data_IF_467960917701
#
_entry.id   IF_467960917701
#
_cell.length_a   1.000
_cell.length_b   1.000
_cell.length_c   1.000
_cell.angle_alpha   90.00
_cell.angle_beta   90.00
_cell.angle_gamma   90.00
#
_symmetry.space_group_name_H-M   'P 1'
#
loop_
_entity.id
_entity.type
_entity.pdbx_description
1 polymer ?
#
# COMPACT_ATOMS: atom_id res chain seq x y z
N UNK A 1 32.19 10.53 -3.82
CA UNK A 1 31.46 8.88 -4.47
C UNK A 1 30.60 8.61 -3.19
N UNK A 2 29.16 9.27 -3.76
CA UNK A 2 28.14 8.64 -3.17
C UNK A 2 28.02 7.07 -3.04
N UNK A 3 27.75 6.34 -1.89
CA UNK A 3 27.82 4.75 -2.43
C UNK A 3 26.08 4.51 -2.32
N UNK A 4 25.96 2.90 -2.99
CA UNK A 4 24.63 2.94 -3.10
C UNK A 4 23.96 2.67 -1.54
N UNK A 5 22.36 3.27 -1.95
CA UNK A 5 21.68 3.01 -0.26
C UNK A 5 21.59 1.60 0.48
N UNK A 6 21.46 2.16 1.39
CA UNK A 6 21.35 0.64 2.22
C UNK A 6 19.85 0.16 2.46
N UNK A 7 19.02 0.86 2.28
CA UNK A 7 17.48 0.77 2.38
C UNK A 7 17.19 1.75 1.22
N UNK A 8 16.05 1.11 0.03
CA UNK A 8 15.09 1.96 -0.87
C UNK A 8 13.96 1.72 -0.39
N UNK A 9 13.17 2.78 -0.04
CA UNK A 9 11.42 3.13 0.40
C UNK A 9 11.01 3.13 -0.77
N UNK A 10 9.97 2.68 -1.21
CA UNK A 10 9.23 2.71 -2.30
C UNK A 10 7.34 2.98 -1.51
N UNK A 11 7.31 4.63 -1.37
CA UNK A 11 6.06 5.12 -0.35
C UNK A 11 4.88 5.85 -1.34
N UNK A 12 5.54 6.45 -2.45
CA UNK A 12 4.77 6.84 -3.33
C UNK A 12 2.98 6.62 -3.59
N UNK A 13 2.52 7.18 -3.60
CA UNK A 13 1.51 6.65 -3.34
C UNK A 13 0.06 7.84 -3.44
N UNK A 14 -1.08 7.34 -4.37
CA UNK A 14 -2.24 8.49 -4.77
C UNK A 14 -3.30 7.45 -4.26
N UNK A 15 -4.68 7.88 -4.09
CA UNK A 15 -5.30 7.08 -3.58
C UNK A 15 -6.80 8.38 -3.75
N UNK A 16 -7.30 8.32 -5.00
CA UNK A 16 -8.99 8.68 -5.81
C UNK A 16 -9.81 7.83 -5.66
N UNK A 17 -11.01 8.24 -5.16
CA UNK A 17 -12.55 7.60 -5.31
C UNK A 17 -12.71 7.19 -6.76
N UNK A 18 -13.58 6.20 -7.13
CA UNK A 18 -13.74 5.50 -8.51
C UNK A 18 -15.19 4.98 -8.71
N UNK A 19 -16.11 5.12 -9.72
CA UNK A 19 -17.27 4.32 -10.06
C UNK A 19 -16.79 3.69 -10.97
N UNK A 20 -16.86 2.42 -11.52
CA UNK A 20 -16.70 1.49 -12.48
C UNK A 20 -18.35 1.91 -13.68
N UNK A 21 -19.58 2.53 -13.20
CA UNK A 21 -20.04 2.75 -14.21
C UNK A 21 -19.61 3.93 -14.76
N UNK A 22 -18.76 4.68 -14.42
CA UNK A 22 -18.33 6.19 -14.94
C UNK A 22 -17.12 5.62 -15.62
N UNK A 23 -17.03 5.76 -16.88
CA UNK A 23 -16.06 5.49 -18.09
C UNK A 23 -15.07 6.53 -18.14
N UNK A 24 -15.04 7.74 -17.32
CA UNK A 24 -14.02 8.86 -17.05
C UNK A 24 -13.35 8.34 -16.21
N UNK A 25 -13.79 7.25 -15.09
CA UNK A 25 -12.70 6.78 -13.75
C UNK A 25 -12.03 5.92 -14.17
N UNK A 26 -12.14 4.92 -15.78
CA UNK A 26 -10.91 4.48 -15.96
C UNK A 26 -9.66 5.39 -16.03
N UNK A 27 -9.82 6.63 -16.67
CA UNK A 27 -7.95 7.22 -16.10
C UNK A 27 -7.57 7.19 -14.44
N UNK A 28 -8.52 7.41 -13.55
CA UNK A 28 -8.41 7.35 -12.45
C UNK A 28 -7.67 6.19 -12.03
N UNK A 29 -7.91 4.50 -12.49
CA UNK A 29 -7.22 3.52 -12.22
C UNK A 29 -6.09 3.35 -12.74
N UNK A 30 -6.32 3.93 -14.05
CA UNK A 30 -5.03 4.13 -15.01
C UNK A 30 -3.44 4.49 -14.23
N UNK A 31 -3.83 5.86 -13.84
CA UNK A 31 -3.07 6.64 -12.95
C UNK A 31 -2.59 6.29 -11.49
N UNK A 32 -3.51 5.15 -11.05
CA UNK A 32 -3.00 4.84 -9.70
C UNK A 32 -2.84 3.94 -9.65
N UNK A 33 -2.53 2.92 -10.65
CA UNK A 33 -1.98 1.37 -11.42
C UNK A 33 -0.73 2.09 -11.55
N UNK A 34 -0.41 3.01 -12.46
CA UNK A 34 1.24 3.61 -12.83
C UNK A 34 1.68 4.15 -11.50
N UNK A 35 1.07 5.27 -10.73
CA UNK A 35 1.96 5.66 -9.45
C UNK A 35 2.06 4.63 -8.46
N UNK A 36 0.91 3.83 -7.93
CA UNK A 36 1.20 2.68 -6.93
C UNK A 36 1.87 1.42 -7.30
N UNK A 37 2.03 1.07 -8.30
CA UNK A 37 2.28 -0.06 -8.98
C UNK A 37 3.85 0.04 -9.79
N UNK A 38 3.92 0.57 -10.37
CA UNK A 38 4.36 0.86 -11.58
C UNK A 38 5.80 1.43 -11.07
N UNK A 39 5.66 2.71 -10.31
CA UNK A 39 6.40 3.84 -9.26
C UNK A 39 7.04 2.78 -8.52
N UNK A 40 6.38 1.94 -8.02
CA UNK A 40 7.12 1.12 -6.87
C UNK A 40 8.41 0.43 -7.31
N UNK A 41 7.86 -0.55 -8.42
CA UNK A 41 8.86 -1.17 -9.82
C UNK A 41 10.10 -0.42 -9.97
N UNK A 42 9.78 0.74 -10.85
CA UNK A 42 10.70 1.83 -11.11
C UNK A 42 11.36 2.12 -10.11
N UNK A 43 10.73 2.46 -8.64
CA UNK A 43 11.57 3.00 -7.60
C UNK A 43 13.16 1.38 -7.41
N UNK A 44 12.45 0.40 -7.12
CA UNK A 44 13.57 -0.81 -6.67
C UNK A 44 14.63 -1.69 -7.69
N UNK A 45 14.13 -1.15 -8.85
CA UNK A 45 14.32 -1.66 -10.39
C UNK A 45 15.91 -1.70 -10.57
N UNK A 46 16.03 -0.22 -10.37
CA UNK A 46 17.68 -0.08 -10.41
C UNK A 46 18.72 -0.27 -9.05
N UNK A 47 18.31 -0.80 -8.28
CA UNK A 47 18.68 -1.17 -6.55
C UNK A 47 19.06 -2.58 -6.43
N UNK A 48 18.39 -3.62 -7.15
CA UNK A 48 18.36 -4.98 -7.27
C UNK A 48 19.78 -5.67 -6.94
N UNK A 49 19.87 -5.47 -8.63
CA UNK A 49 21.10 -6.56 -8.92
C UNK A 49 22.32 -5.74 -8.07
N UNK A 50 22.38 -4.83 -7.91
CA UNK A 50 23.81 -3.88 -7.34
C UNK A 50 23.69 -4.47 -5.34
N UNK A 51 21.93 -4.35 -4.56
CA UNK A 51 21.94 -5.01 -3.30
C UNK A 51 22.45 -6.40 -3.28
N UNK A 52 22.15 -7.03 -4.60
CA UNK A 52 22.29 -8.65 -4.48
C UNK A 52 23.85 -8.88 -4.94
N UNK A 53 24.77 -8.00 -5.80
CA UNK A 53 25.92 -8.22 -5.72
C UNK A 53 27.11 -7.91 -4.47
N UNK A 54 26.27 -6.98 -4.08
CA UNK A 54 26.64 -6.50 -2.13
C UNK A 54 26.30 -7.42 -1.58
N UNK A 55 25.74 -8.53 -1.63
CA UNK A 55 25.44 -9.50 -0.78
C UNK A 55 24.17 -8.91 0.51
N UNK A 56 23.56 -7.52 0.63
CA UNK A 56 23.02 -6.88 1.32
C UNK A 56 22.45 -5.27 0.73
N UNK A 57 21.43 -5.24 1.42
CA UNK A 57 20.13 -4.04 1.40
C UNK A 57 18.96 -4.34 1.77
N UNK A 58 17.70 -3.43 1.64
CA UNK A 58 16.81 -3.59 2.14
C UNK A 58 15.46 -3.33 1.15
N UNK A 59 15.02 -3.76 0.70
CA UNK A 59 13.74 -2.58 -0.09
C UNK A 59 12.31 -2.75 0.92
N UNK A 60 11.60 -1.91 0.66
CA UNK A 60 10.62 -1.48 1.45
C UNK A 60 9.18 -0.91 0.66
N UNK A 61 8.43 -1.48 0.28
CA UNK A 61 6.85 -1.37 -0.30
C UNK A 61 5.86 -1.11 0.53
N UNK A 62 5.20 -0.05 0.32
CA UNK A 62 4.44 0.92 1.26
C UNK A 62 2.82 -0.12 0.77
N UNK A 63 2.52 -0.83 0.49
CA UNK A 63 0.59 -1.58 0.48
C UNK A 63 -0.06 -0.66 1.31
N UNK A 64 -1.04 -1.53 1.91
CA UNK A 64 -2.45 -0.90 2.75
C UNK A 64 -2.69 -2.13 3.21
N UNK A 65 -3.49 -1.94 4.79
CA UNK A 65 -4.49 -2.30 4.78
C UNK A 65 -5.82 -2.97 3.79
N UNK A 66 -5.73 -2.03 3.13
CA UNK A 66 -6.86 -1.77 2.00
C UNK A 66 -6.65 -3.12 0.65
N UNK A 67 -5.47 -3.19 0.92
CA UNK A 67 -4.66 -3.98 -0.13
C UNK A 67 -5.44 -6.11 0.28
N UNK A 68 -6.32 -6.33 1.38
CA UNK A 68 -6.74 -7.31 1.81
C UNK A 68 -8.11 -7.43 1.29
N UNK A 69 -8.60 -6.46 0.89
CA UNK A 69 -10.18 -6.69 0.49
C UNK A 69 -10.58 -5.24 -0.19
N UNK A 70 -11.71 -5.33 -1.29
CA UNK A 70 -11.90 -4.34 -2.21
C UNK A 70 -13.31 -3.64 -1.04
N UNK A 71 -13.01 -2.03 -1.54
CA UNK A 71 -13.86 -1.54 -0.64
C UNK A 71 -14.52 -0.55 -1.94
N UNK A 72 -16.07 -0.65 -2.03
CA UNK A 72 -16.71 -0.26 -3.04
C UNK A 72 -16.24 1.59 -3.15
N UNK A 73 -15.99 2.16 -4.41
CA UNK A 73 -15.75 3.10 -4.53
C UNK A 73 -14.04 3.15 -4.47
N UNK A 74 -13.66 2.52 -4.19
CA UNK A 74 -11.34 2.14 -3.81
C UNK A 74 -11.27 0.85 -4.47
N UNK A 75 -12.11 0.52 -5.54
CA UNK A 75 -11.03 0.18 -6.49
C UNK A 75 -9.98 -0.15 -7.40
N UNK A 76 -9.52 1.25 -7.52
CA UNK A 76 -8.07 1.56 -8.28
C UNK A 76 -7.06 1.83 -6.93
N UNK A 77 -7.25 1.87 -5.76
CA UNK A 77 -6.41 1.43 -4.63
C UNK A 77 -6.44 0.95 -4.39
N UNK A 78 -7.84 -0.21 -3.75
CA UNK A 78 -7.65 -1.58 -3.15
C UNK A 78 -6.58 -2.33 -4.23
N UNK A 79 -7.03 -2.75 -5.16
CA UNK A 79 -6.27 -3.72 -6.67
C UNK A 79 -4.84 -3.03 -6.91
N UNK A 80 -4.72 -1.80 -6.70
CA UNK A 80 -2.72 -1.13 -6.65
C UNK A 80 -2.61 -1.46 -5.17
N UNK A 81 -2.81 -1.52 -3.99
CA UNK A 81 -2.34 -2.34 -2.89
C UNK A 81 -2.14 -3.25 -3.02
N UNK A 82 -2.96 -4.36 -3.41
CA UNK A 82 -3.16 -5.07 -3.79
C UNK A 82 -2.01 -6.07 -4.53
N UNK A 83 -1.62 -5.54 -5.28
CA UNK A 83 -0.07 -5.68 -6.74
C UNK A 83 0.53 -5.16 -5.67
N UNK A 84 1.19 -4.32 -5.36
CA UNK A 84 2.32 -4.12 -4.30
C UNK A 84 2.89 -5.00 -3.41
N UNK A 85 1.57 -5.44 -2.58
CA UNK A 85 1.68 -7.10 -2.01
C UNK A 85 2.36 -8.52 -2.30
N UNK A 86 2.12 -8.22 -3.75
CA UNK A 86 2.28 -9.60 -4.46
C UNK A 86 3.70 -9.49 -5.31
N UNK A 87 3.95 -7.69 -5.52
CA UNK A 87 5.38 -7.63 -6.03
C UNK A 87 5.97 -7.78 -5.06
N UNK A 88 5.97 -7.39 -4.05
CA UNK A 88 7.26 -7.42 -2.84
C UNK A 88 7.24 -8.85 -2.54
N UNK A 89 6.19 -9.55 -2.68
CA UNK A 89 6.15 -11.20 -2.05
C UNK A 89 6.86 -11.80 -3.12
N UNK A 90 6.80 -11.50 -4.75
CA UNK A 90 7.75 -12.52 -5.73
C UNK A 90 9.33 -11.58 -5.43
N UNK A 91 9.09 -10.72 -5.33
CA UNK A 91 11.03 -9.92 -4.98
C UNK A 91 11.33 -11.04 -4.18
N UNK A 92 10.63 -10.73 -2.28
CA UNK A 92 11.17 -11.77 -2.01
C UNK A 92 11.52 -12.84 -2.14
N UNK A 93 10.93 -13.64 -2.75
CA UNK A 93 10.97 -14.73 -3.17
C UNK A 93 12.54 -14.82 -4.31
N UNK A 94 12.67 -13.97 -5.34
CA UNK A 94 13.93 -13.59 -5.81
C UNK A 94 14.73 -13.50 -5.06
N UNK A 95 14.69 -12.35 -4.14
CA UNK A 95 15.86 -12.49 -3.71
C UNK A 95 16.28 -13.42 -2.17
N UNK A 96 15.93 -14.35 -2.00
CA UNK A 96 16.20 -15.65 -1.03
C UNK A 96 17.66 -15.90 -1.49
N UNK A 97 18.37 -15.94 -0.23
CA UNK A 97 19.60 -16.18 -0.45
C UNK A 97 20.55 -14.96 -0.92
N UNK A 98 20.54 -13.81 -1.03
CA UNK A 98 21.39 -13.17 -2.06
C UNK A 98 21.73 -12.31 -1.11
N UNK A 99 21.24 -12.27 0.08
CA UNK A 99 21.19 -10.99 1.38
C UNK A 99 20.57 -9.58 1.17
N UNK A 100 19.93 -9.52 0.45
CA UNK A 100 18.38 -8.67 0.14
C UNK A 100 17.49 -9.05 1.09
N UNK A 101 16.90 -8.09 2.09
CA UNK A 101 15.71 -8.25 2.22
C UNK A 101 14.81 -7.55 1.54
N UNK A 102 13.10 -7.67 1.85
CA UNK A 102 12.30 -7.33 1.17
C UNK A 102 11.10 -7.43 2.21
N UNK A 103 10.75 -6.17 2.50
CA UNK A 103 9.51 -5.63 3.63
C UNK A 103 8.40 -5.18 2.97
N UNK A 104 7.74 -5.58 3.24
CA UNK A 104 6.18 -4.88 2.91
C UNK A 104 5.91 -4.42 3.83
N UNK A 105 5.03 -3.17 4.36
CA UNK A 105 4.29 -2.45 5.38
C UNK A 105 3.00 -2.09 4.71
N UNK A 106 1.80 -2.54 5.62
CA UNK A 106 0.75 -2.64 5.16
C UNK A 106 0.03 -1.51 6.36
N UNK A 107 -0.07 -0.03 5.90
CA UNK A 107 -0.49 0.91 7.28
C UNK A 107 -1.81 0.42 7.64
N UNK A 108 -2.50 1.15 8.33
CA UNK A 108 -3.64 1.03 8.34
C UNK A 108 -3.96 2.81 8.05
N UNK A 109 -4.67 3.55 9.07
CA UNK A 109 -5.09 5.18 8.93
C UNK A 109 -4.37 5.99 9.51
N UNK A 110 -3.53 6.66 8.83
CA UNK A 110 -2.32 7.45 9.11
C UNK A 110 -2.90 9.19 8.92
N UNK A 111 -2.60 9.82 9.45
CA UNK A 111 -3.19 10.83 9.39
C UNK A 111 -2.30 11.81 8.49
N UNK A 112 -2.47 12.13 6.95
CA UNK A 112 -1.67 12.97 6.11
C UNK A 112 -2.43 13.61 5.14
N UNK A 113 -2.26 14.22 4.15
CA UNK A 113 -2.82 14.99 2.88
C UNK A 113 -4.01 13.61 2.47
N UNK A 114 -3.41 12.54 2.06
CA UNK A 114 -4.14 11.36 1.40
C UNK A 114 -5.14 10.76 1.92
N UNK A 115 -5.32 11.33 3.71
CA UNK A 115 -6.49 11.08 4.17
C UNK A 115 -6.94 12.39 5.03
N UNK A 116 -6.89 13.29 4.56
CA UNK A 116 -7.60 14.45 5.27
C UNK A 116 -8.86 14.89 4.84
N UNK A 117 -9.25 14.75 3.46
CA UNK A 117 -10.50 14.48 2.93
C UNK A 117 -11.40 13.06 2.50
N UNK A 118 -11.23 12.22 3.63
CA UNK A 118 -11.90 11.20 3.87
C UNK A 118 -12.96 11.61 4.96
N UNK A 119 -14.31 10.93 4.62
CA UNK A 119 -15.53 11.68 5.01
C UNK A 119 -16.31 10.32 6.13
N UNK A 120 -15.16 9.10 6.12
CA UNK A 120 -15.83 8.18 7.00
C UNK A 120 -14.93 7.55 8.00
N UNK A 121 -15.12 7.09 8.87
CA UNK A 121 -14.67 6.74 10.15
C UNK A 121 -13.47 6.01 10.17
N UNK A 122 -12.50 6.47 10.53
CA UNK A 122 -11.13 5.85 10.58
C UNK A 122 -10.30 5.35 11.69
N UNK A 123 -10.50 4.10 12.14
CA UNK A 123 -10.58 3.51 12.88
C UNK A 123 -8.98 3.20 13.46
N UNK A 124 -8.84 3.37 14.68
CA UNK A 124 -6.89 3.61 15.14
C UNK A 124 -5.92 4.66 14.03
N UNK A 125 -6.81 5.85 13.70
CA UNK A 125 -5.86 6.60 12.95
C UNK A 125 -4.38 7.29 13.67
N UNK A 126 -3.71 7.03 13.26
CA UNK A 126 -1.95 7.43 13.89
C UNK A 126 -1.74 8.84 13.57
N UNK A 127 -0.72 8.88 14.22
CA UNK A 127 0.19 10.05 13.16
C UNK A 127 0.93 10.08 12.65
N UNK A 128 1.78 10.80 11.35
CA UNK A 128 3.12 10.57 10.38
C UNK A 128 4.00 9.73 11.23
N UNK A 129 4.31 10.47 12.41
CA UNK A 129 5.73 10.35 13.32
C UNK A 129 5.24 9.15 14.27
N UNK A 130 4.23 8.68 14.48
CA UNK A 130 4.43 7.27 14.67
C UNK A 130 4.12 6.37 14.37
N UNK A 131 3.75 6.51 12.63
CA UNK A 131 3.95 5.41 11.84
C UNK A 131 5.14 5.60 11.51
N UNK A 132 5.84 6.17 11.51
CA UNK A 132 7.58 5.94 11.01
C UNK A 132 8.15 5.45 11.94
N UNK A 133 8.29 5.71 13.19
CA UNK A 133 8.95 5.28 14.22
C UNK A 133 8.50 3.84 13.87
N UNK A 134 7.41 2.96 14.29
CA UNK A 134 6.59 1.83 13.77
C UNK A 134 7.72 0.96 12.79
N UNK A 135 7.68 1.81 11.57
CA UNK A 135 7.61 1.14 10.06
C UNK A 135 9.56 1.13 10.18
N UNK A 136 10.35 2.09 10.51
CA UNK A 136 11.57 2.09 11.15
C UNK A 136 12.05 0.53 12.05
N UNK A 137 10.91 0.52 13.22
CA UNK A 137 11.60 -0.40 13.87
C UNK A 137 11.16 -1.87 12.79
N UNK A 138 10.43 -1.64 12.15
CA UNK A 138 10.05 -3.44 11.47
C UNK A 138 11.15 -3.60 10.33
N UNK A 139 11.37 -2.24 9.41
CA UNK A 139 12.51 -2.16 8.62
C UNK A 139 13.74 -2.84 9.26
N UNK A 140 14.45 -2.70 10.67
CA UNK A 140 15.36 -2.61 11.23
C UNK A 140 15.19 -3.94 12.03
N UNK A 141 14.58 -4.74 12.03
CA UNK A 141 13.90 -6.16 12.49
C UNK A 141 14.15 -6.99 11.14
N UNK A 142 14.02 -6.37 9.94
CA UNK A 142 14.02 -7.36 8.76
C UNK A 142 12.66 -8.27 8.66
N UNK A 143 11.51 -7.75 9.05
CA UNK A 143 10.10 -8.70 8.89
C UNK A 143 10.12 -8.37 7.19
N UNK A 144 8.95 -9.70 6.89
CA UNK A 144 8.76 -9.66 5.29
C UNK A 144 7.16 -9.02 5.29
N UNK A 145 6.78 -8.79 6.28
CA UNK A 145 5.47 -7.89 6.23
C UNK A 145 5.13 -6.94 7.73
N UNK A 146 3.93 -6.10 7.74
CA UNK A 146 3.77 -5.75 8.80
C UNK A 146 2.53 -4.99 8.17
N UNK A 147 1.72 -4.96 9.41
CA UNK A 147 0.85 -4.07 9.49
C UNK A 147 1.28 -3.94 10.73
N UNK A 148 0.55 -1.90 10.52
CA UNK A 148 0.40 -0.96 11.23
C UNK A 148 -0.41 -0.06 11.14
N UNK A 149 -1.24 0.22 12.97
CA UNK A 149 -0.82 -0.17 14.05
C UNK A 149 -1.71 -2.04 14.31
N UNK A 150 -1.11 -2.49 15.02
CA UNK A 150 -1.44 -4.26 14.92
C UNK A 150 -2.50 -4.54 15.27
N UNK A 151 -3.80 -3.38 16.06
CA UNK A 151 -4.85 -4.05 16.03
C UNK A 151 -5.52 -3.89 14.46
N UNK A 152 -5.01 -3.27 13.66
CA UNK A 152 -5.70 -3.24 12.08
C UNK A 152 -4.75 -4.79 11.53
N UNK A 153 -3.90 -5.30 11.91
CA UNK A 153 -3.52 -6.58 11.50
C UNK A 153 -4.59 -7.73 11.52
N UNK A 154 -5.67 -7.71 13.09
CA UNK A 154 -6.89 -7.99 13.67
C UNK A 154 -8.07 -8.09 12.59
N UNK A 155 -8.03 -6.75 12.28
CA UNK A 155 -9.24 -6.56 11.86
C UNK A 155 -8.85 -6.87 10.05
N UNK A 156 -7.76 -6.85 9.83
CA UNK A 156 -7.74 -7.28 8.26
C UNK A 156 -7.46 -8.84 8.04
N UNK A 157 -7.02 -9.61 8.93
CA UNK A 157 -7.90 -10.94 9.42
C UNK A 157 -9.19 -11.29 9.39
N UNK A 158 -9.69 -10.59 9.62
CA UNK A 158 -11.09 -11.06 9.97
C UNK A 158 -12.16 -10.57 8.65
N UNK A 159 -11.48 -9.46 8.32
CA UNK A 159 -11.70 -8.98 6.88
C UNK A 159 -11.39 -10.12 5.65
N UNK A 160 -10.31 -10.09 5.84
CA UNK A 160 -9.93 -11.78 4.68
C UNK A 160 -10.62 -12.81 4.82
N UNK A 161 -11.39 -13.37 6.16
CA UNK A 161 -11.82 -14.57 6.43
C UNK A 161 -13.54 -14.26 6.00
N UNK A 162 -14.21 -12.80 6.22
CA UNK A 162 -15.58 -12.79 6.03
C UNK A 162 -16.64 -12.92 5.00
N UNK A 163 -17.53 -13.62 5.04
CA UNK A 163 -18.33 -14.11 3.76
C UNK A 163 -18.42 -12.96 2.86
N UNK A 164 -18.63 -13.40 1.34
CA UNK A 164 -18.96 -11.94 0.98
C UNK A 164 -20.20 -11.42 0.96
N UNK A 165 -21.25 -12.50 1.46
CA UNK A 165 -22.98 -11.68 1.82
C UNK A 165 -22.46 -10.82 2.94
N UNK A 166 -21.92 -11.20 3.64
CA UNK A 166 -21.89 -10.15 5.46
C UNK A 166 -20.74 -9.21 5.29
N UNK A 167 -19.95 -9.37 4.62
CA UNK A 167 -18.93 -8.36 3.68
C UNK A 167 -20.02 -7.36 3.31
N UNK A 168 -20.54 -7.34 1.89
CA UNK A 168 -20.96 -6.63 1.46
C UNK A 168 -22.77 -5.95 2.16
N UNK A 169 -22.73 -6.78 3.34
CA UNK A 169 -23.56 -5.69 4.18
C UNK A 169 -22.87 -4.87 5.29
N UNK A 170 -21.97 -5.37 5.29
CA UNK A 170 -21.16 -4.10 6.42
C UNK A 170 -20.85 -3.46 6.14
N UNK A 171 -20.57 -3.42 4.24
CA UNK A 171 -20.10 -2.60 3.58
C UNK A 171 -21.25 -1.16 2.78
N UNK A 172 -22.44 -1.86 2.74
CA UNK A 172 -23.48 -1.54 2.52
C UNK A 172 -24.04 0.17 2.82
N UNK A 173 -23.61 0.79 2.22
CA UNK A 173 -23.85 2.59 2.44
C UNK A 173 -23.23 3.09 2.50
N UNK A 174 -22.09 2.66 3.13
CA UNK A 174 -20.89 3.27 3.61
C UNK A 174 -20.29 4.51 2.64
N UNK A 175 -19.60 5.76 3.26
CA UNK A 175 -19.34 6.47 2.95
C UNK A 175 -18.21 6.43 1.44
N UNK A 176 -18.09 6.86 0.28
CA UNK A 176 -17.38 6.14 -1.14
C UNK A 176 -16.19 7.53 -0.67
N UNK A 177 -15.01 7.34 -1.21
CA UNK A 177 -13.73 8.02 -1.17
C UNK A 177 -14.02 9.30 -2.41
N UNK A 178 -13.42 10.57 -1.95
CA UNK A 178 -14.17 11.57 -3.27
C UNK A 178 -13.43 10.75 -4.22
N UNK A 179 -14.50 11.32 -5.49
CA UNK A 179 -13.64 11.63 -6.96
C UNK A 179 -13.26 12.88 -7.48
N UNK A 180 -12.27 12.62 -8.01
CA UNK A 180 -12.36 13.91 -8.84
C UNK A 180 -13.39 14.65 -9.57
N UNK A 181 -13.33 15.60 -9.11
CA UNK A 181 -14.68 16.52 -9.68
C UNK A 181 -13.67 16.70 -11.09
N UNK A 182 -14.19 16.36 -12.46
CA UNK A 182 -13.76 17.07 -13.58
C UNK A 182 -14.50 18.01 -13.34
N UNK A 183 -14.44 19.52 -13.24
CA UNK A 183 -14.84 20.54 -13.55
C UNK A 183 -14.78 20.69 -15.17
N UNK A 184 -16.11 20.62 -15.84
CA UNK A 184 -16.87 20.31 -17.13
C UNK A 184 -16.17 21.81 -17.60
N UNK A 185 -15.03 21.30 -18.92
CA UNK A 185 -14.98 22.44 -20.12
C UNK A 185 -16.37 22.44 -20.63
#
# INVERSE_FOLDING_TARGET
QQGWPDVVVANAGISVGMDMADARDLAVLQDTLSTNVTGVAATFQPFVQAMRDRGSGTLVGVASVAAVRGLPGHAAYCASKAAVVALCESLRGECRGSGVRVVTLLPGYVATPLTAGNRYPMPFLMSADEFARQAFRAIEAGVSERVIPWPMAVVAALLKVLPNAWFDRLFAGRGRKQRRHHEGT
#
